data_IF_485230257395
#
_entry.id   IF_485230257395
#
_cell.length_a   1.000
_cell.length_b   1.000
_cell.length_c   1.000
_cell.angle_alpha   90.00
_cell.angle_beta   90.00
_cell.angle_gamma   90.00
#
_symmetry.space_group_name_H-M   'P 1'
#
loop_
_entity.id
_entity.type
_entity.pdbx_description
1 polymer ?
#
# COMPACT_ATOMS: atom_id res chain seq x y z
N UNK A 1 -33.55 2.66 -9.90
CA UNK A 1 -34.22 2.24 -8.13
C UNK A 1 -33.01 1.49 -7.44
N UNK A 2 -32.52 2.40 -6.13
CA UNK A 2 -31.68 2.02 -5.32
C UNK A 2 -32.38 1.28 -4.55
N UNK A 3 -31.97 0.31 -3.82
CA UNK A 3 -32.36 -0.42 -2.71
C UNK A 3 -32.53 0.19 -1.40
N UNK A 4 -33.77 0.26 -1.00
CA UNK A 4 -34.64 1.00 0.51
C UNK A 4 -33.28 0.89 1.94
N UNK A 5 -33.59 1.79 2.39
CA UNK A 5 -32.76 2.02 3.67
C UNK A 5 -32.93 0.71 4.83
N UNK A 6 -32.31 0.03 5.16
CA UNK A 6 -32.26 -0.80 5.82
C UNK A 6 -32.31 -2.71 5.40
N UNK A 7 -32.07 -2.84 3.77
CA UNK A 7 -32.55 -4.13 3.13
C UNK A 7 -31.57 -4.92 3.54
N UNK A 8 -30.27 -4.51 3.37
CA UNK A 8 -29.08 -5.72 4.26
C UNK A 8 -29.31 -6.03 5.51
N UNK A 9 -29.64 -5.20 6.06
CA UNK A 9 -30.23 -5.51 7.62
C UNK A 9 -31.14 -6.62 7.53
N UNK A 10 -31.92 -6.54 6.91
CA UNK A 10 -33.44 -7.37 6.74
C UNK A 10 -32.59 -8.82 6.11
N UNK A 11 -31.57 -8.82 4.85
CA UNK A 11 -31.49 -10.34 4.67
C UNK A 11 -30.28 -10.75 5.42
N UNK A 12 -29.33 -10.11 6.27
CA UNK A 12 -28.20 -10.91 7.04
C UNK A 12 -28.06 -10.54 8.27
N UNK A 13 -29.80 -9.85 8.76
CA UNK A 13 -29.43 -9.93 10.73
C UNK A 13 -28.17 -9.38 11.06
N UNK A 14 -27.70 -8.28 10.06
CA UNK A 14 -26.54 -7.60 10.94
C UNK A 14 -26.26 -5.89 10.21
N UNK A 15 -25.88 -4.84 10.42
CA UNK A 15 -25.24 -3.52 9.73
C UNK A 15 -24.70 -4.19 8.27
N UNK A 16 -24.72 -3.21 7.44
CA UNK A 16 -24.28 -3.24 6.38
C UNK A 16 -22.31 -3.32 6.52
N UNK A 17 -21.37 -4.30 6.52
CA UNK A 17 -19.85 -4.03 6.29
C UNK A 17 -19.14 -3.17 5.56
N UNK A 18 -18.82 -2.61 5.82
CA UNK A 18 -18.29 -1.60 5.05
C UNK A 18 -16.85 -2.35 4.91
N UNK A 19 -16.23 -2.53 3.23
CA UNK A 19 -15.50 -2.49 2.80
C UNK A 19 -13.96 -1.79 3.33
N UNK A 20 -12.79 -2.72 3.93
CA UNK A 20 -12.35 -2.24 4.35
C UNK A 20 -11.38 -0.81 3.24
N UNK A 21 -11.75 -1.16 1.63
CA UNK A 21 -11.09 -0.18 1.18
C UNK A 21 -9.55 -1.10 -0.01
N UNK A 22 -9.17 -0.54 -0.86
CA UNK A 22 -8.15 -1.15 -2.11
C UNK A 22 -7.09 -1.10 -0.59
N UNK A 23 -6.18 -1.96 -0.76
CA UNK A 23 -4.73 -1.85 -0.11
C UNK A 23 -3.83 -0.71 -0.48
N UNK A 24 -3.28 -0.15 0.17
CA UNK A 24 -2.64 1.14 -0.39
C UNK A 24 -1.18 0.57 -1.42
N UNK A 25 -0.69 1.21 -2.01
CA UNK A 25 0.32 1.06 -2.45
C UNK A 25 1.69 0.97 -1.31
N UNK A 26 2.83 0.00 -1.88
CA UNK A 26 4.18 0.43 -1.05
C UNK A 26 4.61 1.09 -0.85
N UNK A 27 4.90 1.53 0.38
CA UNK A 27 5.95 2.76 1.12
C UNK A 27 7.09 2.45 0.20
N UNK A 28 7.61 1.26 0.04
CA UNK A 28 9.33 1.26 -0.69
C UNK A 28 8.90 1.55 -2.03
N UNK A 29 7.40 1.37 -2.42
CA UNK A 29 7.90 1.82 -3.75
C UNK A 29 7.56 3.58 -4.06
N UNK A 30 7.11 3.89 -3.07
CA UNK A 30 6.74 5.04 -2.82
C UNK A 30 8.30 6.04 -2.71
N UNK A 31 9.09 5.59 -2.32
CA UNK A 31 10.00 5.78 -1.65
C UNK A 31 11.03 6.01 -3.12
N UNK A 32 11.14 4.90 -3.96
CA UNK A 32 11.91 4.73 -4.85
C UNK A 32 11.26 6.16 -5.95
N UNK A 33 10.12 6.07 -6.11
CA UNK A 33 9.24 6.95 -6.25
C UNK A 33 10.38 8.39 -6.58
N UNK A 34 9.85 8.96 -4.87
CA UNK A 34 11.07 10.10 -4.59
C UNK A 34 12.40 10.30 -4.82
N UNK A 35 13.13 9.14 -4.84
CA UNK A 35 14.09 9.22 -5.33
C UNK A 35 14.94 9.27 -6.49
N UNK A 36 14.11 8.86 -7.69
CA UNK A 36 13.32 9.31 -8.77
C UNK A 36 12.90 10.42 -9.02
N UNK A 37 12.27 11.13 -8.37
CA UNK A 37 12.26 12.53 -8.60
C UNK A 37 13.31 13.34 -8.26
N UNK A 38 14.18 13.32 -7.07
CA UNK A 38 14.96 13.67 -6.50
C UNK A 38 16.58 13.76 -7.26
N UNK A 39 16.32 12.92 -8.53
CA UNK A 39 17.21 12.97 -9.88
C UNK A 39 16.99 13.56 -10.51
N UNK A 40 15.76 14.55 -10.91
CA UNK A 40 15.49 15.50 -11.65
C UNK A 40 14.45 14.91 -12.74
N UNK A 41 13.89 13.59 -12.53
CA UNK A 41 12.72 12.89 -13.61
C UNK A 41 11.24 13.94 -12.90
N UNK A 42 10.49 13.39 -14.16
CA UNK A 42 8.70 14.56 -14.30
C UNK A 42 8.37 12.90 -13.37
N UNK A 43 7.22 13.62 -12.73
CA UNK A 43 6.68 12.45 -11.67
C UNK A 43 6.13 11.36 -12.69
N UNK A 44 5.57 11.37 -14.22
CA UNK A 44 5.45 10.53 -14.90
C UNK A 44 6.32 9.26 -15.17
N UNK A 45 7.69 9.56 -15.37
CA UNK A 45 8.71 8.95 -15.71
C UNK A 45 9.32 8.19 -14.47
N UNK A 46 9.21 9.01 -13.54
CA UNK A 46 9.56 8.69 -12.16
C UNK A 46 8.51 7.19 -11.94
N UNK A 47 7.17 7.13 -11.59
CA UNK A 47 6.35 6.35 -11.97
C UNK A 47 6.12 5.22 -12.60
N UNK A 48 6.65 5.33 -14.18
CA UNK A 48 7.10 4.38 -15.21
C UNK A 48 8.41 3.41 -14.15
N UNK A 49 9.29 4.23 -13.73
CA UNK A 49 10.58 3.25 -13.77
C UNK A 49 10.45 2.78 -11.99
N UNK A 50 9.49 3.41 -10.91
CA UNK A 50 8.97 2.41 -10.29
C UNK A 50 7.84 0.97 -10.11
N UNK A 51 7.23 1.22 -11.66
CA UNK A 51 6.51 0.44 -12.26
C UNK A 51 5.22 1.10 -11.61
N UNK A 52 4.64 1.86 -10.89
CA UNK A 52 3.44 2.78 -10.61
C UNK A 52 3.07 3.60 -12.06
N UNK A 53 1.36 3.25 -12.10
CA UNK A 53 0.80 4.28 -12.97
C UNK A 53 0.90 5.58 -12.32
N UNK A 54 0.48 6.11 -13.95
CA UNK A 54 0.98 7.75 -13.89
C UNK A 54 -0.06 8.59 -12.78
N UNK A 55 -1.26 8.01 -12.65
CA UNK A 55 -2.06 8.52 -11.88
C UNK A 55 -1.85 8.62 -10.03
N UNK A 56 -1.10 7.57 -10.08
CA UNK A 56 -0.23 6.79 -8.97
C UNK A 56 0.87 7.87 -8.46
N UNK A 57 1.37 7.83 -9.46
CA UNK A 57 2.56 8.68 -9.06
C UNK A 57 2.35 10.41 -9.06
N UNK A 58 1.42 10.66 -9.82
CA UNK A 58 0.47 11.95 -9.79
C UNK A 58 0.13 12.36 -8.40
N UNK A 59 -0.54 11.51 -7.80
CA UNK A 59 -0.73 11.66 -6.47
C UNK A 59 -0.09 11.95 -5.46
N UNK A 60 1.14 11.06 -5.81
CA UNK A 60 2.20 11.10 -4.93
C UNK A 60 2.73 12.65 -4.50
N UNK A 61 3.23 13.14 -6.01
CA UNK A 61 3.55 13.97 -6.07
C UNK A 61 3.37 15.32 -5.91
N UNK A 62 1.81 15.15 -5.88
CA UNK A 62 0.51 16.76 -5.80
C UNK A 62 0.55 16.29 -4.01
N UNK A 63 0.62 15.07 -3.38
CA UNK A 63 0.09 14.95 -2.07
C UNK A 63 1.97 15.69 -1.60
N UNK A 64 2.75 15.43 -1.66
CA UNK A 64 4.13 16.52 -1.31
C UNK A 64 4.26 17.28 -1.65
N UNK A 65 3.83 18.08 -2.32
CA UNK A 65 3.66 19.44 -2.91
C UNK A 65 5.38 19.30 -3.58
N UNK A 66 5.59 18.60 -4.42
CA UNK A 66 6.64 18.30 -5.00
C UNK A 66 7.96 18.19 -4.31
N UNK A 67 7.82 17.64 -3.40
CA UNK A 67 9.13 17.05 -2.14
C UNK A 67 8.65 15.71 -1.17
N UNK A 68 9.53 15.16 -0.61
CA UNK A 68 8.98 13.54 -0.18
C UNK A 68 8.69 13.96 1.25
N UNK A 69 7.17 13.38 1.54
CA UNK A 69 6.59 13.40 2.56
C UNK A 69 6.98 12.42 4.08
N UNK A 70 8.55 11.66 3.66
CA UNK A 70 8.72 10.63 4.28
C UNK A 70 10.62 10.68 3.89
N UNK A 71 11.02 9.96 5.31
CA UNK A 71 12.65 9.58 4.63
C UNK A 71 13.12 9.11 3.73
N UNK A 72 13.84 9.53 2.72
CA UNK A 72 14.56 8.66 1.61
C UNK A 72 15.95 7.50 1.73
N UNK A 73 15.96 7.63 3.22
CA UNK A 73 17.20 6.62 3.87
C UNK A 73 16.68 5.13 3.82
N UNK A 74 17.60 4.23 3.41
CA UNK A 74 17.15 2.75 3.96
C UNK A 74 16.45 2.50 5.14
N UNK A 75 15.38 1.76 5.49
CA UNK A 75 14.39 1.67 6.59
C UNK A 75 15.94 0.88 7.22
N UNK A 76 15.76 1.50 8.58
CA UNK A 76 16.89 0.37 9.50
C UNK A 76 15.81 -0.75 9.90
N UNK A 77 17.13 -1.73 9.39
CA UNK A 77 16.40 -2.98 10.18
C UNK A 77 15.73 -3.27 11.34
N UNK A 78 15.06 -2.73 12.12
CA UNK A 78 14.14 -2.82 13.02
C UNK A 78 12.70 -3.56 12.98
N UNK A 79 12.12 -3.22 11.26
CA UNK A 79 10.64 -3.76 11.53
C UNK A 79 10.60 -4.77 9.67
N UNK A 80 10.10 -5.78 9.70
CA UNK A 80 10.12 -6.44 8.64
C UNK A 80 9.67 -5.78 7.35
N UNK A 81 10.58 -6.11 6.69
CA UNK A 81 10.36 -5.92 4.98
C UNK A 81 8.78 -6.32 4.67
N UNK A 82 8.32 -5.47 3.33
CA UNK A 82 7.58 -6.58 2.43
C UNK A 82 7.70 -7.93 2.41
N UNK A 83 8.68 -7.80 2.10
CA UNK A 83 8.88 -9.67 1.42
C UNK A 83 8.78 -9.81 2.91
N UNK A 84 9.33 -9.98 4.27
CA UNK A 84 9.36 -10.90 5.04
C UNK A 84 8.35 -11.01 5.78
N UNK A 85 7.17 -10.29 5.44
CA UNK A 85 6.34 -10.02 5.92
C UNK A 85 5.14 -11.09 4.96
N UNK A 86 4.92 -11.27 3.69
CA UNK A 86 4.54 -11.72 2.72
C UNK A 86 5.17 -13.58 3.43
N UNK A 87 6.44 -13.92 3.09
CA UNK A 87 6.93 -14.92 3.72
C UNK A 87 6.28 -15.47 4.84
N UNK A 88 6.28 -14.59 5.86
CA UNK A 88 5.68 -15.22 7.47
C UNK A 88 4.06 -15.41 7.13
N UNK A 89 3.55 -14.44 6.20
CA UNK A 89 2.14 -14.59 5.70
C UNK A 89 1.53 -15.84 5.18
N UNK A 90 2.35 -16.52 4.20
CA UNK A 90 2.65 -17.88 3.37
C UNK A 90 2.85 -18.63 4.34
N UNK A 91 4.12 -19.11 5.60
CA UNK A 91 4.13 -20.17 6.20
C UNK A 91 3.14 -19.85 7.33
N UNK A 92 1.98 -18.96 7.95
CA UNK A 92 1.31 -18.80 8.41
C UNK A 92 -0.16 -19.30 8.02
N UNK A 93 -0.22 -19.02 6.35
CA UNK A 93 -1.09 -20.17 5.47
C UNK A 93 -1.24 -21.28 5.53
N UNK A 94 0.17 -22.07 5.30
CA UNK A 94 0.81 -23.31 5.49
C UNK A 94 0.64 -24.11 7.22
N UNK A 95 0.43 -23.49 7.71
CA UNK A 95 -0.06 -23.76 9.34
C UNK A 95 1.56 -23.44 10.39
N UNK A 96 2.04 -23.54 9.66
CA UNK A 96 3.66 -23.15 10.60
C UNK A 96 3.61 -22.27 11.69
N UNK A 97 3.73 -22.61 12.68
CA UNK A 97 3.70 -21.81 14.08
C UNK A 97 4.73 -20.58 14.04
N UNK A 98 4.48 -19.66 15.04
CA UNK A 98 5.47 -18.30 15.17
C UNK A 98 7.18 -18.70 15.72
N UNK A 99 7.27 -19.72 16.11
CA UNK A 99 8.15 -20.25 16.58
C UNK A 99 9.24 -21.00 15.87
N UNK A 100 8.44 -21.74 14.75
CA UNK A 100 9.22 -21.98 13.67
C UNK A 100 9.52 -20.81 12.16
N UNK A 101 9.07 -19.72 12.73
CA UNK A 101 8.74 -18.54 11.55
C UNK A 101 9.85 -17.76 12.05
N UNK A 102 10.63 -18.00 12.97
CA UNK A 102 11.22 -17.04 14.07
C UNK A 102 13.04 -16.72 13.50
#
# INVERSE_FOLDING_TARGET
MGRPAGWMAALTGRSPMKSPGAPALRREVERQFWREIAKGLLPEEAAASVGVSQAAGGRWFRHGGGMPPMDLAPQSGRYLSFHEREEIAILKAQGIGVRETA
#
